data_IF_493293111770
#
_entry.id   IF_493293111770
#
_cell.length_a   1.000
_cell.length_b   1.000
_cell.length_c   1.000
_cell.angle_alpha   90.00
_cell.angle_beta   90.00
_cell.angle_gamma   90.00
#
_symmetry.space_group_name_H-M   'P 1'
#
loop_
_entity.id
_entity.type
_entity.pdbx_description
1 polymer ?
#
# COMPACT_ATOMS: atom_id res chain seq x y z
N UNK A 1 13.07 -28.70 -17.44
CA UNK A 1 13.07 -27.34 -18.08
C UNK A 1 13.66 -26.21 -16.63
N UNK A 2 14.28 -25.63 -16.50
CA UNK A 2 14.50 -24.60 -15.54
C UNK A 2 12.98 -23.45 -16.03
N UNK A 3 12.63 -22.88 -14.48
CA UNK A 3 11.45 -22.32 -14.89
C UNK A 3 12.14 -20.48 -15.60
N UNK A 4 11.97 -20.19 -16.62
CA UNK A 4 11.83 -19.04 -17.32
C UNK A 4 10.96 -17.42 -16.49
N UNK A 5 11.77 -17.26 -15.77
CA UNK A 5 11.03 -16.33 -15.15
C UNK A 5 10.70 -15.24 -16.43
N UNK A 6 9.43 -15.06 -16.13
CA UNK A 6 8.81 -14.22 -16.76
C UNK A 6 8.70 -12.95 -16.77
N UNK A 7 9.04 -12.48 -15.53
CA UNK A 7 9.21 -10.81 -15.14
C UNK A 7 9.90 -11.46 -14.07
N UNK A 8 11.28 -10.35 -14.45
CA UNK A 8 11.88 -10.19 -12.93
C UNK A 8 11.52 -9.18 -11.77
N UNK A 9 10.80 -8.01 -12.18
CA UNK A 9 9.96 -7.16 -11.83
C UNK A 9 9.27 -6.57 -12.47
N UNK A 10 8.18 -5.45 -11.95
CA UNK A 10 6.78 -5.34 -12.44
C UNK A 10 7.29 -3.89 -12.45
N UNK A 11 7.32 -3.08 -13.94
CA UNK A 11 7.16 -1.62 -14.08
C UNK A 11 5.88 -1.01 -14.18
N UNK A 12 5.05 -1.84 -14.76
CA UNK A 12 3.62 -1.69 -15.20
C UNK A 12 2.40 -2.58 -15.64
N UNK A 13 1.38 -1.96 -14.89
CA UNK A 13 0.39 -3.01 -15.48
C UNK A 13 -0.44 -2.10 -16.38
N UNK A 14 -0.90 -2.18 -17.40
CA UNK A 14 -1.86 -1.28 -18.35
C UNK A 14 -3.40 -1.92 -18.65
N UNK A 15 -4.19 -2.09 -18.54
CA UNK A 15 -5.47 -2.25 -19.02
C UNK A 15 -6.05 -0.85 -19.59
N UNK A 16 -6.46 -1.15 -20.77
CA UNK A 16 -6.51 -0.37 -21.96
C UNK A 16 -8.32 -0.86 -22.74
N UNK A 17 -8.95 0.10 -21.84
CA UNK A 17 -10.25 -0.39 -23.00
C UNK A 17 -10.88 -2.05 -22.66
N UNK A 18 -10.65 -2.16 -21.55
CA UNK A 18 -10.73 -3.81 -20.81
C UNK A 18 -12.18 -3.48 -20.76
N UNK A 19 -12.82 -4.66 -21.28
CA UNK A 19 -14.41 -5.01 -21.06
C UNK A 19 -14.26 -7.11 -20.77
N UNK A 20 -15.22 -6.99 -19.93
CA UNK A 20 -15.61 -8.31 -20.03
C UNK A 20 -17.52 -8.32 -19.71
N UNK A 21 -18.39 -8.93 -20.39
CA UNK A 21 -19.73 -9.78 -20.56
C UNK A 21 -19.93 -11.16 -19.84
N UNK A 22 -20.96 -11.11 -19.11
CA UNK A 22 -21.97 -12.25 -19.06
C UNK A 22 -23.15 -11.75 -19.29
N UNK A 23 -23.21 -12.64 -20.62
CA UNK A 23 -24.87 -12.59 -21.49
C UNK A 23 -24.33 -11.05 -21.87
N UNK A 24 -25.44 -10.12 -21.83
CA UNK A 24 -26.19 -9.34 -21.83
C UNK A 24 -25.91 -7.95 -20.79
N UNK A 25 -24.96 -8.57 -19.96
CA UNK A 25 -24.45 -7.15 -18.85
C UNK A 25 -23.25 -7.31 -18.86
N UNK A 26 -22.39 -6.25 -18.81
CA UNK A 26 -20.97 -5.76 -18.62
C UNK A 26 -20.76 -6.44 -17.02
N UNK A 27 -19.81 -7.03 -16.41
CA UNK A 27 -18.82 -6.64 -15.12
C UNK A 27 -17.72 -5.79 -15.46
N UNK A 28 -17.32 -5.62 -16.30
CA UNK A 28 -16.51 -4.81 -16.34
C UNK A 28 -16.43 -4.07 -17.42
N UNK A 29 -16.64 -2.46 -18.02
CA UNK A 29 -16.81 -1.90 -18.97
C UNK A 29 -16.00 -0.86 -19.34
N UNK A 30 -15.08 -0.86 -20.36
CA UNK A 30 -14.14 0.13 -21.20
C UNK A 30 -13.09 0.66 -19.89
N UNK A 31 -12.61 -0.40 -19.14
CA UNK A 31 -11.83 0.00 -17.84
C UNK A 31 -10.12 0.13 -18.53
N UNK A 32 -9.42 1.46 -18.29
CA UNK A 32 -8.75 1.59 -18.65
C UNK A 32 -8.04 1.88 -17.46
N UNK A 33 -6.79 1.42 -17.26
CA UNK A 33 -6.42 1.74 -15.50
C UNK A 33 -4.64 1.16 -15.78
N UNK A 34 -4.25 2.47 -15.46
CA UNK A 34 -2.17 1.84 -15.06
C UNK A 34 -1.93 1.88 -13.87
N UNK A 35 -1.55 0.35 -13.18
CA UNK A 35 -0.95 -0.10 -12.13
C UNK A 35 0.87 0.41 -12.16
N UNK A 36 0.76 1.05 -11.10
CA UNK A 36 2.77 1.24 -11.33
C UNK A 36 3.61 0.38 -10.59
N UNK A 37 4.82 0.12 -11.17
CA UNK A 37 5.74 -1.11 -10.42
C UNK A 37 5.93 -0.36 -9.16
N UNK A 38 5.59 -1.45 -8.11
CA UNK A 38 6.22 -1.30 -6.46
C UNK A 38 4.61 -1.06 -5.53
N UNK A 39 4.01 -0.32 -6.32
CA UNK A 39 2.78 0.39 -5.53
C UNK A 39 1.52 -0.99 -5.03
N UNK A 40 1.15 -0.60 -3.63
CA UNK A 40 -0.66 -1.17 -3.37
C UNK A 40 -1.36 -0.50 -4.26
N UNK A 41 -1.87 -1.00 -5.00
CA UNK A 41 -2.89 -0.05 -6.01
C UNK A 41 -3.95 -1.34 -5.38
N UNK A 42 -5.28 -0.16 -4.33
CA UNK A 42 -6.75 -1.06 -3.84
C UNK A 42 -8.02 -0.58 -4.90
N UNK A 43 -8.09 -1.75 -5.44
CA UNK A 43 -9.72 -1.82 -5.93
C UNK A 43 -10.63 -1.94 -4.79
N UNK A 44 -11.95 -0.74 -5.14
CA UNK A 44 -12.65 -0.27 -4.18
C UNK A 44 -13.96 -0.47 -4.99
N UNK A 45 -15.26 -0.98 -4.20
CA UNK A 45 -16.61 -0.74 -4.54
C UNK A 45 -17.45 -1.48 -4.30
N UNK A 46 -18.94 -1.18 -4.63
CA UNK A 46 -20.01 -2.00 -4.13
C UNK A 46 -19.85 -3.42 -4.64
N UNK A 47 -20.66 -4.32 -4.18
CA UNK A 47 -20.45 -6.10 -4.80
C UNK A 47 -21.10 -5.73 -6.13
N UNK A 48 -20.45 -6.90 -6.94
CA UNK A 48 -20.70 -6.85 -8.52
C UNK A 48 -20.10 -5.69 -9.07
N UNK A 49 -19.74 -4.83 -8.46
CA UNK A 49 -18.52 -3.27 -9.20
C UNK A 49 -17.38 -3.93 -10.05
N UNK A 50 -17.14 -5.30 -10.66
CA UNK A 50 -16.40 -5.36 -11.42
C UNK A 50 -14.59 -5.97 -10.79
N UNK A 51 -14.66 -5.75 -9.50
CA UNK A 51 -13.02 -5.90 -8.87
C UNK A 51 -12.49 -7.24 -9.07
N UNK A 52 -13.23 -7.93 -8.45
CA UNK A 52 -12.52 -9.49 -8.75
C UNK A 52 -12.43 -9.95 -10.29
N UNK A 53 -13.29 -9.56 -11.24
CA UNK A 53 -12.99 -9.91 -12.63
C UNK A 53 -12.23 -8.98 -12.80
N UNK A 54 -11.79 -8.03 -12.49
CA UNK A 54 -10.83 -7.18 -12.94
C UNK A 54 -9.08 -7.93 -12.75
N UNK A 55 -9.18 -8.93 -11.17
CA UNK A 55 -8.09 -9.40 -10.62
C UNK A 55 -7.95 -10.68 -11.40
N UNK A 56 -9.14 -10.90 -12.21
CA UNK A 56 -8.75 -12.40 -12.80
C UNK A 56 -8.96 -12.41 -14.09
N UNK A 57 -8.55 -11.05 -14.25
CA UNK A 57 -8.53 -10.45 -16.05
C UNK A 57 -6.90 -10.47 -16.38
N UNK A 58 -6.36 -9.70 -15.04
CA UNK A 58 -5.10 -9.43 -15.05
C UNK A 58 -3.82 -11.20 -15.30
N UNK A 59 -4.34 -11.86 -13.81
CA UNK A 59 -3.54 -13.26 -14.26
C UNK A 59 -4.27 -14.86 -15.07
N UNK A 60 -5.11 -13.65 -15.95
CA UNK A 60 -5.77 -14.56 -17.54
C UNK A 60 -6.24 -15.77 -16.76
N UNK A 61 -7.03 -15.82 -15.41
CA UNK A 61 -8.19 -16.92 -15.61
C UNK A 61 -9.58 -16.51 -16.28
N UNK A 62 -9.57 -15.58 -16.54
CA UNK A 62 -11.08 -15.33 -17.17
C UNK A 62 -10.15 -14.15 -18.40
N UNK A 63 -10.59 -14.57 -19.71
CA UNK A 63 -9.71 -14.17 -20.59
C UNK A 63 -11.20 -12.42 -20.85
N UNK A 64 -10.29 -11.34 -21.59
CA UNK A 64 -11.39 -10.11 -21.56
C UNK A 64 -11.97 -9.86 -23.11
N UNK A 65 -13.03 -9.85 -22.98
CA UNK A 65 -13.81 -9.96 -24.67
C UNK A 65 -14.01 -8.74 -25.50
N UNK A 66 -13.06 -7.75 -25.01
CA UNK A 66 -11.80 -6.49 -25.82
C UNK A 66 -11.34 -5.99 -25.07
N UNK A 67 -10.79 -5.42 -25.48
CA UNK A 67 -9.22 -4.48 -25.04
C UNK A 67 -7.75 -5.14 -24.60
N UNK A 68 -6.85 -4.34 -24.08
CA UNK A 68 -5.86 -5.37 -23.64
C UNK A 68 -5.46 -5.16 -22.13
N UNK A 69 -4.34 -5.83 -21.88
CA UNK A 69 -4.06 -6.40 -20.26
C UNK A 69 -2.16 -6.76 -20.86
N UNK A 70 -1.28 -5.32 -20.25
CA UNK A 70 -0.12 -5.35 -20.94
C UNK A 70 0.56 -5.38 -19.61
N UNK A 71 1.84 -6.25 -19.63
CA UNK A 71 2.91 -6.16 -18.29
C UNK A 71 3.69 -5.81 -18.61
N UNK A 72 4.60 -5.35 -18.32
CA UNK A 72 5.87 -4.91 -19.03
C UNK A 72 5.82 -3.97 -20.32
N UNK A 73 4.48 -3.92 -21.01
CA UNK A 73 4.55 -3.66 -22.08
C UNK A 73 4.49 -4.97 -22.99
N UNK A 74 4.34 -6.02 -22.46
CA UNK A 74 3.87 -7.11 -22.95
C UNK A 74 2.49 -7.94 -22.55
N UNK A 75 1.50 -8.22 -23.99
CA UNK A 75 0.28 -9.02 -23.89
C UNK A 75 -0.08 -9.89 -23.11
N UNK A 76 -0.86 -10.22 -22.29
CA UNK A 76 -0.62 -10.90 -21.61
C UNK A 76 -1.97 -12.45 -22.25
N UNK A 77 -2.34 -12.13 -23.22
CA UNK A 77 -3.15 -13.00 -24.11
C UNK A 77 -1.85 -13.39 -24.94
N UNK A 78 -0.73 -13.20 -25.42
CA UNK A 78 0.50 -13.74 -25.63
C UNK A 78 1.18 -14.81 -25.67
N UNK A 79 0.80 -14.43 -24.16
CA UNK A 79 1.72 -15.77 -22.85
C UNK A 79 1.36 -17.20 -22.58
N UNK A 80 1.99 -17.79 -22.15
CA UNK A 80 1.32 -19.47 -21.64
C UNK A 80 0.66 -18.51 -20.77
N UNK A 81 -0.75 -19.15 -19.99
CA UNK A 81 -1.44 -18.78 -19.18
C UNK A 81 -0.94 -19.74 -17.72
N UNK A 82 -0.77 -20.79 -18.08
CA UNK A 82 0.39 -21.54 -16.63
C UNK A 82 1.44 -20.71 -16.25
N UNK A 83 1.95 -20.56 -16.92
CA UNK A 83 3.54 -19.76 -17.00
C UNK A 83 2.82 -18.72 -16.22
N UNK A 84 1.99 -18.20 -16.73
CA UNK A 84 1.60 -16.07 -16.31
C UNK A 84 1.21 -16.41 -14.64
N UNK A 85 0.06 -17.65 -14.58
CA UNK A 85 -0.13 -17.36 -13.10
C UNK A 85 1.04 -18.42 -12.11
N UNK A 86 1.69 -19.00 -12.62
CA UNK A 86 2.78 -19.70 -11.48
C UNK A 86 4.01 -18.45 -11.32
N UNK A 87 4.03 -17.32 -12.62
CA UNK A 87 4.76 -16.28 -11.69
C UNK A 87 4.05 -14.63 -11.44
N UNK A 88 2.71 -15.29 -11.20
CA UNK A 88 1.81 -14.30 -9.82
C UNK A 88 1.38 -15.09 -8.89
N UNK A 89 1.93 -13.90 -7.60
CA UNK A 89 0.96 -14.84 -6.55
C UNK A 89 -0.19 -14.22 -6.42
N UNK A 90 -1.26 -14.92 -5.64
CA UNK A 90 -2.57 -14.85 -5.94
C UNK A 90 -3.39 -15.27 -4.37
N UNK A 91 -3.81 -14.87 -3.75
CA UNK A 91 -4.80 -14.81 -2.54
C UNK A 91 -5.93 -14.63 -2.96
N UNK A 92 -6.73 -15.46 -2.81
CA UNK A 92 -8.31 -15.81 -3.04
C UNK A 92 -9.15 -15.63 -1.87
N UNK A 93 -10.06 -15.44 -1.65
CA UNK A 93 -10.89 -14.86 -1.01
C UNK A 93 -11.55 -15.75 0.14
N UNK A 94 -11.54 -17.27 -0.08
CA UNK A 94 -12.02 -18.44 0.75
C UNK A 94 -10.39 -19.05 0.96
N UNK A 95 -9.50 -18.75 1.11
CA UNK A 95 -7.68 -18.78 0.94
C UNK A 95 -7.30 -20.26 -0.01
N UNK A 96 -8.21 -21.09 0.16
CA UNK A 96 -8.08 -21.78 -1.29
C UNK A 96 -6.76 -23.32 -0.57
N UNK A 97 -6.74 -23.21 0.65
CA UNK A 97 -5.91 -24.16 0.79
C UNK A 97 -6.30 -25.89 0.51
N UNK A 98 -5.60 -26.30 -0.13
CA UNK A 98 -5.89 -27.60 -0.57
C UNK A 98 -6.20 -28.82 0.76
N UNK A 99 -7.35 -29.54 1.66
CA UNK A 99 -7.35 -29.41 2.80
C UNK A 99 -6.88 -31.03 2.74
N UNK A 100 -6.74 -31.87 2.39
CA UNK A 100 -6.09 -33.30 1.94
C UNK A 100 -4.29 -32.72 1.76
N UNK A 101 -4.05 -31.72 1.83
CA UNK A 101 -2.38 -31.50 2.08
C UNK A 101 -1.95 -30.79 3.23
N UNK A 102 -1.14 -31.17 3.73
CA UNK A 102 -0.55 -30.62 5.18
C UNK A 102 -0.07 -29.02 4.72
N UNK A 103 0.55 -28.13 5.65
CA UNK A 103 0.71 -26.45 5.38
C UNK A 103 2.05 -26.80 4.43
N UNK A 104 3.22 -27.96 4.37
CA UNK A 104 4.06 -27.57 3.26
C UNK A 104 3.86 -27.68 2.32
N UNK A 105 2.90 -29.18 1.74
CA UNK A 105 2.49 -29.41 0.42
C UNK A 105 1.61 -28.30 -0.26
N UNK A 106 1.12 -27.47 1.06
CA UNK A 106 0.11 -26.32 0.36
C UNK A 106 1.01 -25.31 -0.39
N UNK A 107 1.83 -24.56 0.84
CA UNK A 107 2.96 -23.55 0.12
C UNK A 107 3.99 -23.77 -0.80
N UNK A 108 4.63 -25.73 -0.93
CA UNK A 108 5.06 -26.23 -1.21
C UNK A 108 4.90 -26.63 -2.92
N UNK A 109 3.63 -26.62 -2.99
CA UNK A 109 3.16 -26.98 -4.33
C UNK A 109 3.71 -26.75 -5.54
N UNK A 110 3.54 -24.92 -5.58
CA UNK A 110 4.05 -24.59 -7.07
C UNK A 110 5.46 -24.74 -7.24
N UNK A 111 6.65 -24.57 -5.98
CA UNK A 111 7.87 -24.91 -6.23
C UNK A 111 8.16 -26.23 -6.50
N UNK A 112 7.38 -27.32 -5.94
CA UNK A 112 7.40 -28.68 -6.89
C UNK A 112 6.79 -28.58 -8.16
N UNK A 113 5.96 -27.91 -8.98
CA UNK A 113 5.55 -28.24 -10.18
C UNK A 113 6.05 -27.30 -11.07
N UNK A 114 7.54 -26.64 -10.71
CA UNK A 114 8.65 -25.80 -11.07
C UNK A 114 9.95 -26.37 -11.22
N UNK A 115 9.47 -27.69 -10.22
CA UNK A 115 10.97 -29.01 -9.98
C UNK A 115 12.21 -28.55 -9.07
N UNK A 116 11.64 -27.66 -8.03
CA UNK A 116 12.44 -27.25 -6.76
C UNK A 116 12.74 -28.81 -5.84
N UNK A 117 13.77 -29.49 -6.01
CA UNK A 117 14.25 -30.37 -5.33
C UNK A 117 13.42 -29.98 -3.90
N UNK A 118 13.18 -31.16 -3.08
CA UNK A 118 12.88 -31.21 -1.90
C UNK A 118 13.35 -30.33 -0.98
N UNK A 119 14.87 -30.59 -0.43
CA UNK A 119 14.97 -29.69 0.60
C UNK A 119 14.90 -27.71 0.43
N UNK A 120 15.21 -27.84 -0.89
CA UNK A 120 14.92 -26.22 -1.29
C UNK A 120 13.97 -25.87 -1.15
N UNK A 121 12.75 -26.66 -1.00
CA UNK A 121 11.34 -26.67 -0.98
C UNK A 121 11.24 -26.10 0.01
N UNK A 122 11.36 -27.40 0.75
CA UNK A 122 10.78 -27.27 2.78
C UNK A 122 11.71 -25.77 3.38
N UNK A 123 12.84 -25.64 2.72
CA UNK A 123 13.79 -24.42 3.41
C UNK A 123 12.96 -23.38 2.88
N UNK A 124 12.28 -23.07 1.73
CA UNK A 124 12.04 -21.59 1.79
C UNK A 124 10.49 -22.36 2.18
N UNK A 125 9.92 -23.09 2.50
CA UNK A 125 8.29 -23.00 3.06
C UNK A 125 8.68 -22.56 4.26
N UNK A 126 9.60 -23.16 5.39
CA UNK A 126 10.14 -23.00 6.61
C UNK A 126 10.27 -21.10 6.51
N UNK A 127 11.21 -20.67 5.60
CA UNK A 127 11.35 -19.43 5.80
C UNK A 127 10.02 -18.67 5.65
N UNK A 128 9.26 -19.04 4.82
CA UNK A 128 7.87 -18.36 4.23
C UNK A 128 7.01 -18.48 5.38
N UNK A 129 6.77 -19.22 6.41
CA UNK A 129 6.34 -19.97 7.63
C UNK A 129 6.48 -19.21 9.04
N UNK A 130 8.25 -18.69 8.94
CA UNK A 130 8.15 -17.91 9.87
C UNK A 130 7.78 -16.72 9.28
N UNK A 131 8.13 -15.71 8.52
CA UNK A 131 7.78 -14.47 7.77
C UNK A 131 6.29 -14.26 8.08
N UNK A 132 5.57 -15.54 7.58
CA UNK A 132 3.70 -15.26 8.13
C UNK A 132 3.39 -15.25 9.65
N UNK A 133 4.68 -15.27 10.34
CA UNK A 133 4.66 -15.08 11.91
C UNK A 133 3.98 -16.97 12.31
N UNK A 134 3.97 -17.67 11.49
CA UNK A 134 3.71 -19.01 11.70
C UNK A 134 4.84 -20.16 12.15
N UNK A 135 5.27 -19.89 13.57
CA UNK A 135 6.39 -21.23 13.54
C UNK A 135 6.44 -22.55 13.02
N UNK A 136 7.24 -22.78 11.95
CA UNK A 136 7.47 -23.59 11.42
C UNK A 136 7.34 -25.14 11.96
N UNK A 137 8.17 -25.49 13.07
CA UNK A 137 8.01 -26.66 13.42
C UNK A 137 6.80 -27.25 14.21
N UNK A 138 5.67 -26.03 14.11
CA UNK A 138 4.48 -26.36 14.80
C UNK A 138 3.86 -26.69 13.60
N UNK A 139 3.72 -25.81 12.27
CA UNK A 139 2.82 -25.74 11.82
C UNK A 139 3.04 -26.42 10.33
N UNK A 140 4.00 -27.31 10.03
CA UNK A 140 4.17 -27.31 8.88
C UNK A 140 3.37 -28.88 8.11
N UNK A 141 3.81 -29.51 9.17
CA UNK A 141 2.79 -31.09 9.61
C UNK A 141 1.23 -30.93 9.81
N UNK A 142 0.99 -29.93 9.62
CA UNK A 142 -0.74 -29.57 9.76
C UNK A 142 -1.27 -29.41 8.58
N UNK A 143 -3.02 -30.00 8.85
CA UNK A 143 -3.65 -29.40 7.67
C UNK A 143 -4.30 -28.22 7.85
N UNK A 144 -4.44 -27.56 6.94
CA UNK A 144 -5.89 -26.67 7.38
C UNK A 144 -6.89 -26.65 8.06
N UNK A 145 -7.76 -27.44 8.48
CA UNK A 145 -8.84 -27.68 8.94
C UNK A 145 -8.19 -27.33 10.71
N UNK A 146 -7.18 -28.01 10.82
CA UNK A 146 -5.92 -27.44 11.86
C UNK A 146 -5.49 -26.32 12.73
N UNK A 147 -6.34 -25.16 11.82
CA UNK A 147 -5.49 -23.78 12.09
C UNK A 147 -6.56 -23.09 11.98
N UNK A 148 -6.55 -21.93 12.92
CA UNK A 148 -7.74 -21.04 12.81
C UNK A 148 -7.48 -20.22 11.43
N UNK A 149 -8.98 -19.88 10.94
CA UNK A 149 -9.16 -18.87 9.96
C UNK A 149 -8.00 -17.76 9.36
N UNK A 150 -7.70 -16.97 10.43
CA UNK A 150 -6.10 -16.06 10.15
C UNK A 150 -4.95 -16.93 10.21
N UNK A 151 -4.52 -18.38 10.83
CA UNK A 151 -3.66 -19.03 10.67
C UNK A 151 -3.94 -19.51 8.87
N UNK A 152 -5.17 -19.66 8.59
CA UNK A 152 -4.81 -20.27 7.02
C UNK A 152 -4.82 -19.18 6.33
N UNK A 153 -5.13 -18.37 6.54
CA UNK A 153 -5.05 -16.98 5.70
C UNK A 153 -3.82 -16.26 5.51
N UNK A 154 -2.66 -16.43 6.55
CA UNK A 154 -1.63 -16.13 6.29
C UNK A 154 -0.78 -17.86 5.68
N UNK A 155 -1.06 -18.70 5.82
CA UNK A 155 -0.56 -20.17 4.86
C UNK A 155 -0.81 -19.55 3.24
N UNK A 156 -2.21 -18.97 3.11
CA UNK A 156 -2.82 -18.60 1.76
C UNK A 156 -1.74 -17.35 1.00
N UNK A 157 -1.18 -16.66 1.97
CA UNK A 157 -0.17 -15.68 1.59
C UNK A 157 1.03 -16.37 1.29
N UNK A 158 1.88 -16.92 2.27
CA UNK A 158 3.24 -17.66 2.63
C UNK A 158 2.88 -18.55 0.82
N UNK A 159 1.80 -19.29 0.59
CA UNK A 159 1.50 -19.83 -0.50
C UNK A 159 1.89 -19.01 -1.55
N UNK A 160 1.03 -17.88 -1.90
CA UNK A 160 1.47 -17.08 -2.81
C UNK A 160 2.76 -16.15 -2.94
N UNK A 161 3.27 -16.21 -2.07
CA UNK A 161 5.13 -15.68 -2.12
C UNK A 161 5.69 -16.84 -2.07
N UNK A 162 5.40 -18.37 -2.41
CA UNK A 162 6.29 -19.55 -2.29
C UNK A 162 7.48 -19.08 -3.85
N UNK A 163 7.01 -18.69 -5.02
CA UNK A 163 7.69 -18.60 -5.95
C UNK A 163 8.91 -17.00 -6.22
N UNK A 164 8.57 -16.15 -4.74
CA UNK A 164 8.67 -14.67 -4.96
C UNK A 164 8.61 -14.37 -6.49
N UNK A 165 7.28 -13.96 -6.57
CA UNK A 165 6.38 -13.29 -7.70
C UNK A 165 6.80 -11.87 -7.05
N UNK A 166 7.12 -11.12 -8.60
CA UNK A 166 7.08 -9.59 -8.25
C UNK A 166 5.71 -9.27 -8.71
N UNK A 167 4.60 -9.66 -8.94
CA UNK A 167 2.96 -9.21 -8.55
C UNK A 167 2.19 -10.31 -8.03
N UNK A 168 2.04 -9.88 -6.84
CA UNK A 168 0.94 -10.13 -5.79
C UNK A 168 -0.56 -9.72 -6.56
N UNK A 169 -1.59 -10.95 -6.27
CA UNK A 169 -2.99 -10.21 -6.27
C UNK A 169 -3.90 -10.99 -5.82
N UNK A 170 -4.55 -9.81 -4.63
CA UNK A 170 -5.16 -10.24 -3.28
C UNK A 170 -6.65 -10.37 -3.24
N UNK A 171 -7.57 -11.22 -3.56
CA UNK A 171 -8.74 -11.05 -3.37
C UNK A 171 -9.58 -10.82 -2.33
N UNK A 172 -9.91 -9.79 -1.68
CA UNK A 172 -10.65 -10.25 -0.08
C UNK A 172 -9.59 -10.78 0.78
N UNK A 173 -8.46 -10.51 1.30
CA UNK A 173 -7.93 -11.16 1.82
C UNK A 173 -7.95 -11.15 3.30
N UNK A 174 -8.55 -10.20 3.87
CA UNK A 174 -8.96 -10.37 4.97
C UNK A 174 -10.58 -10.04 5.52
N UNK A 175 -11.50 -10.22 4.96
CA UNK A 175 -13.12 -10.11 4.46
C UNK A 175 -13.90 -10.92 5.72
N UNK A 176 -13.34 -12.34 5.00
CA UNK A 176 -13.66 -13.02 6.50
C UNK A 176 -13.68 -13.29 7.94
N UNK A 177 -12.68 -12.12 8.39
CA UNK A 177 -12.20 -12.35 9.74
C UNK A 177 -12.89 -11.34 10.83
N UNK A 178 -12.72 -11.49 11.84
CA UNK A 178 -13.70 -10.82 13.23
C UNK A 178 -12.39 -9.47 13.06
N UNK A 179 -13.06 -8.50 13.33
CA UNK A 179 -12.37 -7.05 13.49
C UNK A 179 -11.35 -6.79 14.37
N UNK A 180 -10.94 -7.53 15.35
CA UNK A 180 -9.72 -7.53 16.24
C UNK A 180 -8.80 -7.99 15.11
N UNK A 181 -8.52 -9.32 15.13
CA UNK A 181 -7.84 -10.23 13.83
C UNK A 181 -7.88 -9.49 12.40
N UNK A 182 -9.07 -8.68 11.88
CA UNK A 182 -8.59 -7.71 10.91
C UNK A 182 -7.35 -7.18 11.29
N UNK A 183 -7.80 -6.06 12.15
CA UNK A 183 -6.78 -5.00 12.44
C UNK A 183 -4.96 -5.42 12.43
N UNK A 184 -5.24 -6.63 13.16
CA UNK A 184 -3.92 -7.19 13.53
C UNK A 184 -2.97 -7.49 12.48
N UNK A 185 -4.12 -8.50 11.43
CA UNK A 185 -3.47 -8.65 9.97
C UNK A 185 -2.78 -7.86 9.36
N UNK A 186 -3.96 -6.60 9.53
CA UNK A 186 -3.24 -5.52 8.36
C UNK A 186 -2.32 -5.04 8.98
N UNK A 187 -2.10 -4.49 10.28
CA UNK A 187 -0.61 -4.08 10.58
C UNK A 187 0.79 -5.06 9.91
N UNK A 188 0.80 -6.17 10.59
CA UNK A 188 1.76 -7.33 9.89
C UNK A 188 1.93 -7.28 8.51
N UNK A 189 1.05 -7.05 7.68
CA UNK A 189 0.44 -6.69 5.93
C UNK A 189 1.69 -5.80 5.87
N UNK A 190 1.20 -4.62 6.76
CA UNK A 190 2.17 -3.70 6.62
C UNK A 190 3.93 -3.33 6.40
N UNK A 191 4.11 -4.25 7.76
CA UNK A 191 5.63 -4.70 7.91
C UNK A 191 6.10 -5.63 6.54
N UNK A 192 5.20 -6.54 6.39
CA UNK A 192 5.44 -7.87 5.42
C UNK A 192 5.59 -6.61 3.67
N UNK A 193 4.77 -6.03 3.78
CA UNK A 193 5.14 -4.80 2.03
C UNK A 193 6.11 -4.30 2.22
N UNK A 194 6.36 -3.76 3.20
CA UNK A 194 8.00 -2.98 3.37
C UNK A 194 9.35 -3.77 2.87
N UNK A 195 8.95 -5.25 3.40
CA UNK A 195 10.05 -5.70 3.49
C UNK A 195 9.94 -7.06 2.00
N UNK A 196 8.43 -6.85 1.17
CA UNK A 196 8.36 -7.52 -0.09
C UNK A 196 8.52 -6.73 -1.41
N UNK A 197 8.36 -5.31 -1.28
CA UNK A 197 9.11 -4.59 -2.27
C UNK A 197 8.30 -4.93 -3.63
N UNK A 198 7.36 -5.40 -3.95
CA UNK A 198 6.51 -5.87 -4.85
C UNK A 198 5.25 -4.90 -5.30
N UNK A 199 4.78 -5.06 -6.30
CA UNK A 199 3.30 -4.79 -6.67
C UNK A 199 2.49 -5.71 -6.49
N UNK A 200 1.44 -4.79 -5.92
CA UNK A 200 -0.05 -5.55 -5.54
C UNK A 200 -0.98 -4.70 -5.76
N UNK A 201 -2.20 -5.50 -6.01
CA UNK A 201 -3.57 -5.21 -6.24
C UNK A 201 -4.13 -5.77 -5.74
N UNK A 202 -4.92 -5.05 -4.99
CA UNK A 202 -5.84 -5.36 -3.24
C UNK A 202 -7.24 -5.63 -3.86
N UNK A 203 -7.99 -6.23 -3.57
CA UNK A 203 -9.53 -6.07 -3.61
C UNK A 203 -10.20 -5.86 -2.41
N UNK A 204 -10.97 -5.33 -2.19
CA UNK A 204 -11.73 -5.12 -0.72
C UNK A 204 -13.31 -4.19 -0.71
N UNK A 205 -13.92 -4.48 -0.11
CA UNK A 205 -15.18 -4.03 -0.18
C UNK A 205 -15.05 -3.08 1.29
N UNK A 206 -13.78 -2.88 2.08
CA UNK A 206 -13.79 -2.00 3.47
C UNK A 206 -12.75 -1.01 2.76
N UNK A 207 -13.65 0.46 3.18
CA UNK A 207 -12.96 1.73 2.70
C UNK A 207 -11.94 1.68 3.75
N UNK A 208 -12.33 1.29 5.15
CA UNK A 208 -11.25 1.59 6.18
C UNK A 208 -9.97 1.03 5.73
N UNK A 209 -9.47 0.06 5.55
CA UNK A 209 -8.98 -0.90 4.97
C UNK A 209 -8.02 -0.69 3.95
N UNK A 210 -8.62 0.13 2.76
CA UNK A 210 -8.23 0.85 1.66
C UNK A 210 -7.28 2.00 1.83
N UNK A 211 -7.86 2.95 2.53
CA UNK A 211 -7.04 4.25 3.38
C UNK A 211 -6.22 3.60 4.08
N UNK A 212 -6.24 2.87 4.85
CA UNK A 212 -4.95 2.48 5.70
C UNK A 212 -3.86 1.89 4.81
N UNK A 213 -3.96 0.99 3.97
CA UNK A 213 -2.97 0.12 3.34
C UNK A 213 -2.76 0.70 2.15
N UNK A 214 -3.57 1.48 1.25
CA UNK A 214 -3.33 1.77 -0.29
C UNK A 214 -2.67 2.89 -0.73
N UNK A 215 -1.53 2.49 -1.38
CA UNK A 215 -0.62 4.12 -1.95
C UNK A 215 -1.45 4.56 -3.06
N UNK A 216 -2.36 3.64 -3.85
CA UNK A 216 -3.62 4.46 -4.86
C UNK A 216 -4.77 3.59 -4.72
N UNK A 217 -5.84 4.07 -4.58
CA UNK A 217 -7.32 3.52 -4.43
C UNK A 217 -7.88 3.89 -5.74
N UNK A 218 -8.44 2.38 -6.61
CA UNK A 218 -9.22 2.85 -7.73
C UNK A 218 -10.98 2.45 -7.10
N UNK A 219 -11.64 3.51 -7.14
CA UNK A 219 -13.32 3.49 -7.08
C UNK A 219 -13.77 2.87 -8.29
N UNK A 220 -14.76 1.45 -8.35
CA UNK A 220 -15.07 1.38 -8.94
C UNK A 220 -16.65 1.15 -8.59
N UNK A 221 -17.53 1.59 -9.62
CA UNK A 221 -19.18 1.31 -9.76
C UNK A 221 -19.77 0.87 -10.85
N UNK A 222 -20.59 0.07 -11.20
CA UNK A 222 -21.51 -0.97 -11.96
C UNK A 222 -20.60 -0.97 -13.47
N UNK A 223 -19.67 -2.24 -13.05
CA UNK A 223 -18.95 -2.41 -14.16
C UNK A 223 -17.88 -1.57 -14.18
N UNK A 224 -17.87 0.32 -13.74
CA UNK A 224 -16.32 1.08 -14.46
C UNK A 224 -15.89 1.61 -13.65
N UNK A 225 -14.84 2.14 -13.72
CA UNK A 225 -13.51 3.09 -12.98
C UNK A 225 -14.38 4.41 -13.37
N UNK A 226 -14.38 4.60 -11.55
CA UNK A 226 -15.46 6.42 -11.25
C UNK A 226 -13.73 7.01 -11.11
N UNK A 227 -12.80 6.98 -10.10
CA UNK A 227 -11.94 7.64 -10.37
C UNK A 227 -10.92 6.32 -9.45
N UNK A 228 -9.23 7.25 -9.73
CA UNK A 228 -7.93 6.86 -9.32
C UNK A 228 -7.44 7.99 -8.72
N UNK A 229 -7.08 7.92 -7.66
CA UNK A 229 -6.04 8.66 -6.43
C UNK A 229 -5.27 7.85 -5.66
N UNK A 230 -4.23 9.18 -4.68
CA UNK A 230 -3.80 8.55 -3.36
C UNK A 230 -5.03 8.76 -2.67
N UNK A 231 -5.47 8.06 -0.84
CA UNK A 231 -6.35 7.99 -0.46
C UNK A 231 -6.45 9.77 0.15
N UNK A 232 -5.75 10.53 -0.21
CA UNK A 232 -6.38 12.68 -0.01
C UNK A 232 -7.28 12.81 -1.03
N UNK A 233 -6.71 12.09 -2.55
CA UNK A 233 -7.32 12.33 -3.87
C UNK A 233 -8.75 12.29 -3.67
N UNK A 234 -9.23 11.13 -3.02
CA UNK A 234 -10.69 11.05 -2.83
C UNK A 234 -11.48 11.42 -1.89
N UNK A 235 -10.76 11.60 -1.02
CA UNK A 235 -11.54 12.94 0.40
C UNK A 235 -11.61 14.03 0.12
N UNK A 236 -10.78 14.74 -0.50
CA UNK A 236 -10.50 16.17 -0.62
C UNK A 236 -11.30 16.57 -2.25
N UNK A 237 -11.10 15.70 -3.17
CA UNK A 237 -11.30 16.06 -4.49
C UNK A 237 -12.06 14.92 -5.10
N UNK A 238 -13.08 14.51 -4.64
CA UNK A 238 -13.99 13.01 -5.29
C UNK A 238 -14.51 13.88 -6.69
N UNK A 239 -14.29 13.17 -7.78
CA UNK A 239 -14.63 13.67 -8.86
C UNK A 239 -16.02 13.49 -8.84
N UNK A 240 -16.96 12.73 -8.28
CA UNK A 240 -18.42 13.33 -8.15
C UNK A 240 -19.03 12.91 -6.75
N UNK A 241 -20.41 13.14 -6.31
CA UNK A 241 -21.24 12.61 -5.00
C UNK A 241 -21.04 11.50 -4.87
N UNK A 242 -21.70 10.54 -5.71
CA UNK A 242 -21.20 9.22 -5.88
C UNK A 242 -19.96 8.56 -5.35
N UNK A 243 -19.04 8.76 -5.77
CA UNK A 243 -17.44 8.77 -5.43
C UNK A 243 -17.34 9.44 -3.69
N UNK A 244 -17.94 10.36 -3.67
CA UNK A 244 -17.70 10.59 -2.17
C UNK A 244 -18.68 9.97 -0.91
N UNK A 245 -19.49 9.20 -1.60
CA UNK A 245 -20.44 8.47 -0.53
C UNK A 245 -19.92 7.19 -0.81
N UNK A 246 -19.35 6.76 -1.85
CA UNK A 246 -18.91 5.21 -2.24
C UNK A 246 -17.42 5.56 -0.65
N UNK A 247 -16.92 6.27 -1.02
CA UNK A 247 -16.08 6.77 -0.01
C UNK A 247 -16.12 6.95 1.50
N UNK A 248 -17.17 7.28 1.55
CA UNK A 248 -18.32 7.34 3.06
C UNK A 248 -17.12 9.08 3.73
N UNK A 249 -16.79 9.97 2.39
CA UNK A 249 -16.57 11.74 3.02
C UNK A 249 -17.39 11.83 3.84
N UNK A 250 -18.74 11.59 3.73
CA UNK A 250 -19.47 12.58 4.36
C UNK A 250 -20.29 11.96 6.37
N UNK A 251 -19.94 10.58 6.34
CA UNK A 251 -19.90 9.80 7.66
C UNK A 251 -18.75 9.67 8.27
N UNK A 252 -17.79 9.15 8.09
CA UNK A 252 -16.49 9.33 8.79
C UNK A 252 -15.78 10.21 9.18
N UNK A 253 -15.91 11.11 8.19
CA UNK A 253 -15.07 12.26 8.19
C UNK A 253 -15.90 13.36 8.49
N UNK A 254 -17.09 13.54 9.17
CA UNK A 254 -17.92 14.35 9.48
C UNK A 254 -17.60 15.22 10.66
N UNK A 255 -16.73 14.49 11.42
CA UNK A 255 -16.07 15.69 12.96
C UNK A 255 -14.63 16.24 11.70
N UNK A 256 -14.25 15.82 11.15
CA UNK A 256 -13.20 16.55 10.69
C UNK A 256 -13.25 18.15 10.72
N UNK A 257 -14.41 18.78 10.32
CA UNK A 257 -14.82 19.86 9.89
C UNK A 257 -14.76 20.70 11.62
N UNK A 258 -14.85 19.47 12.50
CA UNK A 258 -15.07 19.67 13.56
C UNK A 258 -13.88 19.52 15.10
N UNK A 259 -12.94 19.04 14.60
CA UNK A 259 -11.88 19.36 14.98
C UNK A 259 -10.83 20.22 14.49
N UNK A 260 -9.71 20.42 15.59
CA UNK A 260 -8.95 20.91 15.36
C UNK A 260 -7.71 20.13 15.53
N UNK A 261 -6.65 21.18 14.85
CA UNK A 261 -5.74 20.60 14.64
C UNK A 261 -4.36 20.08 15.94
N UNK A 262 -5.22 20.84 17.14
CA UNK A 262 -4.55 20.33 18.13
C UNK A 262 -4.69 18.85 18.83
N UNK A 263 -5.86 18.49 18.17
CA UNK A 263 -6.47 17.04 18.63
C UNK A 263 -5.81 16.18 17.75
N UNK A 264 -5.35 16.23 16.89
CA UNK A 264 -4.63 15.07 15.74
C UNK A 264 -3.30 15.38 16.15
N UNK A 265 -2.26 16.57 16.34
CA UNK A 265 -0.89 16.64 16.27
C UNK A 265 -0.27 16.24 16.81
N UNK A 266 1.02 15.50 16.52
CA UNK A 266 1.57 14.67 17.01
C UNK A 266 2.65 15.37 17.77
N UNK A 267 3.39 15.05 18.95
CA UNK A 267 4.41 15.62 19.88
C UNK A 267 5.40 15.27 18.99
N UNK A 268 6.37 16.93 18.91
CA UNK A 268 7.73 16.96 18.18
C UNK A 268 8.77 15.78 18.98
N UNK A 269 9.05 15.17 17.92
CA UNK A 269 10.60 14.39 18.49
C UNK A 269 11.68 14.96 17.79
N UNK A 270 12.37 14.95 19.02
CA UNK A 270 13.71 15.90 19.21
C UNK A 270 15.09 15.21 17.56
N UNK A 271 14.48 13.67 17.48
CA UNK A 271 15.09 13.21 16.31
C UNK A 271 14.89 13.86 14.99
N UNK A 272 13.81 14.74 14.76
CA UNK A 272 13.75 15.58 13.61
C UNK A 272 13.95 17.15 13.78
N UNK A 273 14.72 17.11 14.67
CA UNK A 273 15.08 18.90 15.08
C UNK A 273 16.78 18.45 14.83
N UNK A 274 16.99 20.01 13.84
CA UNK A 274 18.62 20.38 14.12
C UNK A 274 18.47 21.99 14.25
N UNK A 275 19.91 22.00 14.50
CA UNK A 275 20.15 23.27 15.18
C UNK A 275 20.28 24.09 13.55
N UNK A 276 20.09 25.32 13.89
CA UNK A 276 20.36 26.26 12.29
C UNK A 276 22.25 26.82 12.10
N UNK A 277 22.47 26.62 13.65
CA UNK A 277 23.93 26.71 13.34
C UNK A 277 24.97 25.73 12.77
N UNK A 278 23.73 24.23 12.47
CA UNK A 278 24.97 23.26 12.18
C UNK A 278 25.56 23.11 10.93
N UNK A 279 26.45 22.99 10.43
CA UNK A 279 27.05 22.74 9.01
C UNK A 279 26.29 21.50 8.37
N UNK A 280 26.40 21.69 6.73
CA UNK A 280 25.29 20.99 6.11
C UNK A 280 26.42 19.58 6.11
N UNK A 281 27.74 19.46 6.53
CA UNK A 281 28.16 17.92 6.23
C UNK A 281 28.05 17.34 7.52
N UNK A 282 27.87 17.58 8.58
CA UNK A 282 27.42 17.20 9.59
C UNK A 282 26.04 17.16 9.41
N UNK A 283 24.70 17.10 9.12
CA UNK A 283 23.46 17.64 9.11
C UNK A 283 23.37 16.10 8.51
N UNK A 284 24.23 15.95 6.90
CA UNK A 284 23.71 14.92 6.41
C UNK A 284 24.47 13.35 7.58
N UNK A 285 25.22 13.55 7.87
CA UNK A 285 25.94 12.45 9.10
C UNK A 285 24.78 12.45 10.30
N UNK A 286 23.87 13.15 11.03
CA UNK A 286 22.65 13.25 11.89
C UNK A 286 21.57 12.50 11.28
N UNK A 287 21.53 13.07 10.03
CA UNK A 287 20.26 12.95 9.20
C UNK A 287 20.30 11.39 8.99
N UNK A 288 21.45 10.92 8.64
CA UNK A 288 21.52 9.63 8.06
C UNK A 288 21.51 8.47 9.29
N UNK A 289 22.07 8.56 10.99
CA UNK A 289 22.35 8.14 11.45
C UNK A 289 20.75 8.06 12.41
N UNK A 290 20.17 9.42 12.12
CA UNK A 290 18.62 9.02 12.80
C UNK A 290 17.67 8.44 12.00
N UNK A 291 18.14 8.12 10.64
CA UNK A 291 17.50 7.63 9.60
C UNK A 291 16.38 8.44 9.28
N UNK A 292 15.95 9.58 8.58
CA UNK A 292 15.48 10.76 8.67
C UNK A 292 15.51 11.34 7.53
N UNK A 293 14.71 11.52 6.45
CA UNK A 293 15.10 12.00 5.02
C UNK A 293 14.35 13.90 4.66
N UNK A 294 13.81 14.18 6.23
CA UNK A 294 13.87 15.28 6.41
C UNK A 294 13.93 15.78 7.96
N UNK A 295 14.13 16.79 8.46
CA UNK A 295 14.33 17.47 9.54
C UNK A 295 13.60 18.87 9.42
N UNK A 296 13.20 18.77 10.88
CA UNK A 296 12.89 20.36 10.95
C UNK A 296 13.70 21.64 11.79
N UNK A 297 14.24 22.63 10.86
CA UNK A 297 15.84 23.46 11.85
C UNK A 297 15.03 24.62 12.58
N UNK A 298 15.47 24.68 13.59
CA UNK A 298 15.22 25.69 14.71
C UNK A 298 16.57 26.35 14.95
N UNK A 299 16.78 27.55 14.80
CA UNK A 299 17.35 28.64 15.76
C UNK A 299 17.22 29.10 16.91
N UNK A 300 17.88 29.14 17.75
CA UNK A 300 17.77 29.77 19.30
C UNK A 300 16.28 29.09 19.72
N UNK A 301 15.69 27.89 19.25
CA UNK A 301 14.30 27.50 19.38
C UNK A 301 13.19 28.54 18.62
N UNK A 302 13.83 28.57 17.86
CA UNK A 302 12.28 29.55 16.69
C UNK A 302 13.04 28.93 15.28
N UNK A 303 11.53 28.71 15.04
CA UNK A 303 11.33 27.66 14.10
C UNK A 303 11.82 28.54 12.56
N UNK A 304 12.58 28.07 11.65
CA UNK A 304 13.36 28.53 10.66
C UNK A 304 12.89 27.49 9.30
N UNK A 305 12.61 26.17 9.37
CA UNK A 305 11.93 26.08 8.38
C UNK A 305 11.81 24.12 8.19
N UNK A 306 12.26 23.97 6.80
CA UNK A 306 12.35 22.71 7.06
C UNK A 306 13.07 21.85 6.39
N UNK A 307 14.11 21.37 6.43
CA UNK A 307 15.12 20.79 5.40
C UNK A 307 15.30 19.38 4.82
N UNK A 308 15.37 18.89 3.93
CA UNK A 308 15.09 18.02 2.89
C UNK A 308 16.67 17.48 3.00
N UNK A 309 17.18 16.30 2.75
CA UNK A 309 18.18 15.73 2.17
C UNK A 309 18.90 16.09 1.21
N UNK A 310 18.12 15.79 0.18
CA UNK A 310 18.14 15.95 -1.30
C UNK A 310 18.59 17.91 -1.59
N UNK A 311 18.20 18.96 -0.70
CA UNK A 311 18.44 20.02 -0.53
C UNK A 311 20.11 20.25 0.14
N UNK A 312 20.69 19.31 1.24
CA UNK A 312 22.08 19.39 1.58
C UNK A 312 23.06 18.81 0.36
N UNK A 313 22.47 17.81 -0.75
CA UNK A 313 23.24 16.79 -1.49
C UNK A 313 23.22 18.20 -2.38
N UNK A 314 22.42 18.88 -2.58
CA UNK A 314 22.40 19.96 -4.14
C UNK A 314 23.33 21.00 -3.61
N UNK A 315 23.62 21.68 -2.60
CA UNK A 315 24.31 22.95 -2.13
C UNK A 315 25.83 22.62 -3.19
N UNK A 316 26.06 23.84 -3.48
CA UNK A 316 27.29 23.96 -4.28
C UNK A 316 28.14 24.78 -3.71
N UNK A 317 27.65 25.48 -2.31
CA UNK A 317 28.22 25.90 -1.39
C UNK A 317 29.36 25.45 -0.28
N UNK A 318 30.57 26.21 -0.24
CA UNK A 318 31.40 25.96 1.04
C UNK A 318 31.30 26.15 1.87
N UNK A 319 30.67 24.78 2.95
CA UNK A 319 29.88 24.61 4.30
C UNK A 319 28.97 25.77 4.59
N UNK A 320 27.84 25.62 4.19
CA UNK A 320 26.82 26.76 4.50
C UNK A 320 26.52 26.25 5.72
N UNK A 321 25.53 26.95 6.62
CA UNK A 321 24.94 26.50 8.15
C UNK A 321 23.19 26.15 7.41
N UNK A 322 23.01 25.16 8.12
CA UNK A 322 21.30 24.32 7.66
C UNK A 322 20.42 25.24 7.75
N UNK A 323 20.47 26.54 8.34
CA UNK A 323 19.84 27.80 8.78
C UNK A 323 19.33 28.51 6.98
N UNK A 324 20.22 28.56 6.86
CA UNK A 324 20.34 29.03 5.18
C UNK A 324 19.86 28.17 3.90
N UNK A 325 20.41 27.11 4.34
CA UNK A 325 19.54 26.10 3.56
C UNK A 325 18.32 25.66 3.44
N UNK A 326 17.55 25.84 4.98
CA UNK A 326 16.07 25.45 5.03
C UNK A 326 15.00 25.86 4.77
N UNK A 327 14.00 25.36 3.88
CA UNK A 327 13.02 26.42 2.79
C UNK A 327 11.78 26.57 4.28
N UNK A 328 11.40 27.27 4.06
CA UNK A 328 9.71 27.58 4.73
C UNK A 328 8.94 26.30 4.87
N UNK A 329 8.02 26.43 5.81
CA UNK A 329 7.13 25.00 5.72
C UNK A 329 5.41 25.72 6.31
N UNK A 330 4.93 25.21 6.24
CA UNK A 330 3.61 25.60 7.20
C UNK A 330 3.07 25.59 7.95
N UNK A 331 2.83 26.42 8.58
CA UNK A 331 2.57 26.51 10.08
C UNK A 331 0.97 26.47 10.24
N UNK A 332 0.49 26.12 11.14
CA UNK A 332 -1.02 25.99 11.67
C UNK A 332 -0.88 26.24 13.39
N UNK A 333 -2.31 26.79 13.25
CA UNK A 333 -2.33 27.62 14.91
C UNK A 333 -3.36 25.72 15.49
N UNK A 334 -3.01 25.86 16.84
CA UNK A 334 -4.03 24.97 17.42
C UNK A 334 -5.16 25.06 17.53
N UNK A 335 -5.95 25.91 17.13
CA UNK A 335 -7.22 25.75 16.66
C UNK A 335 -7.88 26.28 15.39
N UNK A 336 -6.83 25.88 14.31
CA UNK A 336 -6.83 25.57 12.75
C UNK A 336 -8.03 24.11 12.50
N UNK A 337 -8.53 24.76 11.67
CA UNK A 337 -9.23 23.09 11.25
C UNK A 337 -9.00 21.99 10.43
N UNK A 338 -8.61 20.93 10.76
CA UNK A 338 -7.62 19.62 10.26
C UNK A 338 -7.79 19.63 8.82
N UNK A 339 -9.61 19.53 8.43
CA UNK A 339 -10.14 19.93 7.31
C UNK A 339 -9.12 20.47 6.30
N UNK A 340 -8.81 22.05 7.00
CA UNK A 340 -8.45 23.04 6.15
C UNK A 340 -7.14 22.96 6.19
N UNK A 341 -5.84 22.44 6.96
CA UNK A 341 -4.50 22.02 7.12
C UNK A 341 -4.47 21.35 6.29
N UNK A 342 -4.99 19.98 6.07
CA UNK A 342 -5.05 19.09 4.64
C UNK A 342 -4.93 19.41 3.55
N UNK A 343 -6.63 20.28 3.47
CA UNK A 343 -6.08 20.35 2.23
C UNK A 343 -5.17 21.26 1.22
N UNK A 344 -4.71 22.45 2.38
CA UNK A 344 -3.74 23.59 2.21
C UNK A 344 -2.21 22.76 2.24
N UNK A 345 -2.14 22.01 2.70
CA UNK A 345 -0.61 20.81 2.61
C UNK A 345 -0.82 20.49 1.57
N UNK A 346 -2.06 19.93 1.36
CA UNK A 346 -2.09 18.87 -0.36
C UNK A 346 -1.90 20.10 -1.28
N UNK A 347 -2.36 20.57 -1.75
CA UNK A 347 -1.76 21.95 -2.01
C UNK A 347 -0.61 22.54 -2.96
N UNK A 348 0.09 22.42 -1.31
CA UNK A 348 1.43 22.86 -1.32
C UNK A 348 2.20 21.84 -1.84
N UNK A 349 2.07 20.71 -1.80
CA UNK A 349 2.06 19.63 -1.84
C UNK A 349 3.08 19.02 -0.62
N UNK A 350 2.86 19.77 0.49
CA UNK A 350 3.53 19.75 1.82
C UNK A 350 3.05 18.37 2.71
N UNK A 351 3.66 17.35 2.58
CA UNK A 351 3.24 16.11 3.66
C UNK A 351 3.26 16.31 5.20
N UNK A 352 4.09 17.57 5.90
CA UNK A 352 4.44 17.95 6.94
C UNK A 352 4.19 19.07 7.34
N UNK A 353 3.46 19.68 8.37
CA UNK A 353 3.36 21.26 8.94
C UNK A 353 3.59 21.28 10.32
N UNK A 354 4.16 22.79 10.54
CA UNK A 354 4.17 22.75 12.24
C UNK A 354 3.17 23.26 12.85
N UNK A 355 2.82 22.55 14.15
CA UNK A 355 1.58 22.97 14.91
C UNK A 355 2.47 23.99 15.89
N UNK A 356 1.98 25.62 15.76
CA UNK A 356 2.23 26.78 17.10
C UNK A 356 1.26 27.40 17.41
N UNK A 357 1.45 28.03 19.10
CA UNK A 357 0.93 28.25 19.49
C UNK A 357 1.30 29.99 20.06
N UNK A 358 1.20 30.83 19.31
CA UNK A 358 1.92 32.20 19.50
C UNK A 358 3.93 31.68 19.01
N UNK A 359 4.70 32.17 19.34
CA UNK A 359 6.07 31.51 19.24
C UNK A 359 6.16 30.08 19.93
N UNK A 360 5.03 29.64 20.55
CA UNK A 360 5.37 28.50 20.74
C UNK A 360 4.89 26.94 19.93
N UNK A 361 6.15 26.27 19.99
CA UNK A 361 6.38 25.21 19.43
C UNK A 361 5.65 23.97 19.98
N UNK A 362 4.36 23.68 19.35
CA UNK A 362 3.43 22.43 20.37
C UNK A 362 3.32 21.19 19.72
N UNK A 363 3.66 20.78 18.34
CA UNK A 363 3.81 19.83 17.96
C UNK A 363 4.12 19.67 16.21
N UNK A 364 3.38 18.77 15.70
CA UNK A 364 3.66 18.73 14.34
C UNK A 364 2.25 17.96 13.24
N UNK A 365 1.69 17.89 12.47
CA UNK A 365 0.94 17.99 11.87
C UNK A 365 1.95 16.81 10.65
N UNK A 366 1.19 15.20 10.47
CA UNK A 366 1.55 14.47 9.05
C UNK A 366 0.16 14.10 8.48
N UNK A 367 0.06 14.40 7.07
CA UNK A 367 -0.70 14.11 6.84
C UNK A 367 -1.39 12.64 6.75
N UNK A 368 -0.23 11.54 6.55
CA UNK A 368 -0.78 10.03 6.70
C UNK A 368 -1.11 9.79 7.93
N UNK A 369 -0.29 10.47 9.23
CA UNK A 369 -0.86 10.13 10.15
C UNK A 369 -2.07 10.55 11.11
N UNK A 370 -2.28 12.21 10.39
CA UNK A 370 -3.87 12.59 10.83
C UNK A 370 -4.96 12.28 10.06
N UNK A 371 -4.57 11.59 8.71
CA UNK A 371 -5.48 10.51 7.99
C UNK A 371 -5.93 9.25 8.81
N UNK A 372 -5.21 8.27 9.07
CA UNK A 372 -4.82 7.18 9.92
C UNK A 372 -5.50 7.39 11.34
N UNK A 373 -5.84 8.75 11.87
CA UNK A 373 -6.15 8.99 13.07
C UNK A 373 -7.56 9.27 12.54
N UNK A 374 -8.20 9.62 11.70
CA UNK A 374 -9.33 10.06 11.46
C UNK A 374 -10.13 8.75 10.99
N UNK A 375 -9.80 7.98 10.59
CA UNK A 375 -10.10 6.10 10.11
C UNK A 375 -9.99 5.25 11.14
#
# INVERSE_FOLDING_TARGET
>A
MPTKILFERIDSIELQGVSKKYGSRFAVESLDLTIEGGELLILIGPSGSGKTTTLRMINRMIEPDSGSILINGQNVMHLDPVRLRRNMGYVIQNIGLFPHMTIEENVGLVPKLEGWDQNRTTERVRYLLDFVSLPPDRFINRYPRQLSGGQQQRVGLARALAMDPPLLLMDEPFGALDPILRKQLQKEFLEIKKEIGRTIVFVTHDIEEAFRLGDRIAVMDNARLLQVGAPEDLIFEPVNELVADIVDTARKFKHMDTLNVKDLMTPLDTKYILEGDLDACHAVEVMKDRNTETCIVLDNGKLIGKLEMVNLLKCEEKNPLVRDIAKPMKVFALRDSVATALSEMKRSGEYMAMVMNGDTICGMLVSDEVLLKLI
#
